data_IF_004563357410
#
_entry.id   IF_004563357410
#
_cell.length_a   1.000
_cell.length_b   1.000
_cell.length_c   1.000
_cell.angle_alpha   90.00
_cell.angle_beta   90.00
_cell.angle_gamma   90.00
#
_symmetry.space_group_name_H-M   'P 1'
#
loop_
_entity.id
_entity.type
_entity.pdbx_description
1 polymer ?
#
# COMPACT_ATOMS: atom_id res chain seq x y z
N UNK A 1 -55.96 -15.23 -12.04
CA UNK A 1 -54.11 -15.02 -11.94
C UNK A 1 -54.02 -13.92 -10.77
N UNK A 2 -53.21 -14.26 -10.05
CA UNK A 2 -53.32 -13.49 -8.61
C UNK A 2 -52.08 -12.11 -8.79
N UNK A 3 -51.97 -11.54 -8.88
CA UNK A 3 -50.79 -9.90 -8.63
C UNK A 3 -49.79 -10.43 -8.52
N UNK A 4 -48.88 -11.25 -7.62
CA UNK A 4 -48.32 -12.10 -7.14
C UNK A 4 -47.36 -12.68 -8.33
N UNK A 5 -48.67 -13.76 -8.95
CA UNK A 5 -48.32 -14.40 -10.30
C UNK A 5 -47.99 -13.68 -11.66
N UNK A 6 -47.81 -12.60 -11.62
CA UNK A 6 -48.21 -11.82 -12.71
C UNK A 6 -46.33 -10.92 -12.35
N UNK A 7 -46.48 -10.09 -11.05
CA UNK A 7 -45.13 -9.58 -11.00
C UNK A 7 -44.00 -10.51 -11.25
N UNK A 8 -44.21 -12.26 -10.81
CA UNK A 8 -43.07 -13.32 -10.93
C UNK A 8 -42.98 -13.56 -12.19
N UNK A 9 -44.08 -13.65 -12.89
CA UNK A 9 -44.14 -13.95 -14.46
C UNK A 9 -43.08 -12.97 -15.11
N UNK A 10 -43.22 -11.33 -15.13
CA UNK A 10 -43.02 -10.45 -15.75
C UNK A 10 -41.37 -9.97 -14.95
N UNK A 11 -40.88 -10.60 -13.96
CA UNK A 11 -39.63 -10.61 -13.52
C UNK A 11 -38.40 -11.50 -13.94
N UNK A 12 -39.40 -12.65 -14.52
CA UNK A 12 -38.66 -14.33 -14.98
C UNK A 12 -38.71 -13.83 -16.47
N UNK A 13 -39.63 -13.24 -17.20
CA UNK A 13 -39.69 -12.79 -18.76
C UNK A 13 -39.48 -11.82 -18.97
N UNK A 14 -38.43 -10.46 -18.97
CA UNK A 14 -38.20 -8.58 -18.87
C UNK A 14 -38.21 -8.81 -20.47
N UNK A 15 -38.44 -9.75 -21.22
CA UNK A 15 -38.42 -9.83 -22.88
C UNK A 15 -40.09 -9.35 -23.30
N UNK A 16 -40.77 -9.87 -22.03
CA UNK A 16 -42.43 -9.58 -22.41
C UNK A 16 -42.33 -7.97 -23.28
N UNK A 17 -41.85 -7.28 -22.46
CA UNK A 17 -41.99 -5.78 -22.98
C UNK A 17 -41.41 -5.45 -24.09
N UNK A 18 -40.22 -5.82 -24.57
CA UNK A 18 -40.06 -6.27 -26.01
C UNK A 18 -41.10 -6.61 -27.05
N UNK A 19 -41.71 -7.28 -26.36
CA UNK A 19 -43.33 -8.01 -27.79
C UNK A 19 -44.31 -7.17 -27.44
N UNK A 20 -44.57 -6.21 -26.74
CA UNK A 20 -45.46 -5.82 -26.26
C UNK A 20 -45.02 -3.94 -25.55
N UNK A 21 -44.84 -3.49 -26.83
CA UNK A 21 -44.22 -2.23 -25.98
C UNK A 21 -45.29 -1.51 -26.02
N UNK A 22 -46.67 -1.50 -26.46
CA UNK A 22 -47.60 -0.68 -26.41
C UNK A 22 -48.18 -0.87 -24.55
N UNK A 23 -48.23 -2.01 -23.90
CA UNK A 23 -48.28 -1.74 -23.07
C UNK A 23 -47.48 -1.07 -21.79
N UNK A 24 -46.16 -0.72 -22.35
CA UNK A 24 -45.42 0.48 -21.29
C UNK A 24 -45.85 1.48 -21.65
N UNK A 25 -46.31 2.10 -22.91
CA UNK A 25 -46.91 3.20 -23.27
C UNK A 25 -48.21 3.19 -22.67
N UNK A 26 -49.08 2.81 -22.17
CA UNK A 26 -50.10 2.45 -21.46
C UNK A 26 -49.73 3.00 -19.50
N UNK A 27 -48.97 2.07 -19.60
CA UNK A 27 -48.50 2.53 -18.18
C UNK A 27 -48.09 3.76 -17.69
N UNK A 28 -47.38 4.60 -18.86
CA UNK A 28 -46.91 5.85 -18.87
C UNK A 28 -48.42 6.63 -18.89
N UNK A 29 -49.07 6.29 -19.53
CA UNK A 29 -50.18 7.16 -19.49
C UNK A 29 -51.35 7.04 -18.81
N UNK A 30 -51.15 5.85 -17.97
CA UNK A 30 -51.99 5.52 -16.11
C UNK A 30 -51.08 6.74 -14.76
N UNK A 31 -49.63 6.87 -15.03
CA UNK A 31 -48.97 7.40 -13.96
C UNK A 31 -49.16 9.34 -14.20
N UNK A 32 -49.99 9.38 -15.55
CA UNK A 32 -50.44 10.71 -15.43
C UNK A 32 -51.44 11.73 -14.81
N UNK A 33 -52.15 10.47 -15.25
CA UNK A 33 -53.86 11.28 -15.11
C UNK A 33 -54.31 11.08 -13.15
N UNK A 34 -54.10 10.07 -12.62
CA UNK A 34 -54.79 9.81 -11.33
C UNK A 34 -54.00 9.92 -9.65
N UNK A 35 -52.85 10.80 -9.74
CA UNK A 35 -52.23 10.82 -8.23
C UNK A 35 -51.67 12.12 -7.99
N UNK A 36 -52.37 13.38 -6.67
CA UNK A 36 -51.28 14.06 -6.82
C UNK A 36 -50.21 13.64 -5.73
N UNK A 37 -48.94 13.37 -6.82
CA UNK A 37 -47.40 13.40 -6.13
C UNK A 37 -47.11 14.57 -6.01
N UNK A 38 -46.50 14.80 -5.01
CA UNK A 38 -45.74 16.03 -5.19
C UNK A 38 -44.62 15.38 -5.91
N UNK A 39 -43.79 16.80 -6.27
CA UNK A 39 -42.60 16.71 -7.73
C UNK A 39 -41.17 15.96 -6.60
N UNK A 40 -41.51 14.88 -6.79
CA UNK A 40 -40.05 14.02 -5.98
C UNK A 40 -39.82 13.25 -7.21
N UNK A 41 -38.94 13.55 -8.50
CA UNK A 41 -38.52 12.53 -9.09
C UNK A 41 -39.32 10.87 -8.95
N UNK A 42 -40.38 10.98 -10.56
CA UNK A 42 -40.71 9.85 -11.18
C UNK A 42 -39.56 9.56 -12.34
N UNK A 43 -37.98 9.39 -11.48
CA UNK A 43 -37.16 8.99 -12.47
C UNK A 43 -37.59 7.82 -12.93
N UNK A 44 -37.86 7.54 -14.03
CA UNK A 44 -37.93 5.77 -15.18
C UNK A 44 -37.11 5.10 -14.82
N UNK A 45 -37.65 3.75 -14.28
CA UNK A 45 -36.98 2.69 -14.15
C UNK A 45 -35.88 2.31 -14.94
N UNK A 46 -36.19 2.98 -16.28
CA UNK A 46 -34.88 2.48 -17.16
C UNK A 46 -33.72 3.80 -16.69
N UNK A 47 -34.55 5.01 -16.30
CA UNK A 47 -33.58 6.04 -15.75
C UNK A 47 -32.82 5.72 -14.60
N UNK A 48 -33.10 5.05 -13.17
CA UNK A 48 -32.26 4.72 -12.07
C UNK A 48 -31.33 3.60 -12.93
N UNK A 49 -31.99 2.64 -13.90
CA UNK A 49 -30.98 1.28 -14.31
C UNK A 49 -29.63 2.27 -14.98
N UNK A 50 -30.02 3.18 -15.77
CA UNK A 50 -28.84 3.49 -16.77
C UNK A 50 -27.56 4.81 -15.40
N UNK A 51 -28.48 5.60 -14.23
CA UNK A 51 -27.70 5.78 -12.81
C UNK A 51 -26.84 4.75 -12.67
N UNK A 52 -27.37 3.68 -12.24
CA UNK A 52 -27.03 2.71 -11.65
C UNK A 52 -25.45 2.00 -12.31
N UNK A 53 -25.99 2.30 -13.41
CA UNK A 53 -24.96 1.27 -14.81
C UNK A 53 -23.85 2.70 -14.83
N UNK A 54 -24.10 3.75 -15.19
CA UNK A 54 -22.74 4.75 -15.13
C UNK A 54 -22.17 5.12 -13.79
N UNK A 55 -22.89 5.14 -12.41
CA UNK A 55 -22.45 5.20 -10.87
C UNK A 55 -21.21 3.70 -10.97
N UNK A 56 -21.66 2.49 -11.44
CA UNK A 56 -21.21 1.61 -11.06
C UNK A 56 -19.73 1.64 -12.23
N UNK A 57 -20.13 1.73 -13.77
CA UNK A 57 -18.76 2.51 -14.54
C UNK A 57 -18.01 3.37 -14.26
N UNK A 58 -18.15 4.58 -13.59
CA UNK A 58 -17.57 5.54 -12.86
C UNK A 58 -16.53 4.62 -11.74
N UNK A 59 -17.16 4.30 -10.64
CA UNK A 59 -16.28 2.95 -9.58
C UNK A 59 -15.68 2.43 -9.88
N UNK A 60 -15.94 1.61 -11.43
CA UNK A 60 -15.26 0.99 -11.43
C UNK A 60 -13.60 1.64 -12.55
N UNK A 61 -14.26 2.53 -13.06
CA UNK A 61 -12.76 3.49 -13.52
C UNK A 61 -12.12 3.75 -12.37
N UNK A 62 -12.67 4.41 -11.28
CA UNK A 62 -11.82 5.10 -10.13
C UNK A 62 -10.73 3.87 -9.64
N UNK A 63 -11.80 2.46 -9.70
CA UNK A 63 -10.40 1.52 -9.15
C UNK A 63 -9.67 1.04 -10.00
N UNK A 64 -9.46 1.36 -10.85
CA UNK A 64 -8.51 1.28 -12.62
C UNK A 64 -7.79 1.92 -12.23
N UNK A 65 -8.21 3.53 -12.16
CA UNK A 65 -6.69 4.56 -12.03
C UNK A 65 -6.28 4.44 -10.98
N UNK A 66 -6.87 3.79 -9.29
CA UNK A 66 -5.97 3.81 -8.26
C UNK A 66 -5.16 2.46 -8.33
N UNK A 67 -5.23 1.62 -9.20
CA UNK A 67 -4.35 -0.06 -9.36
C UNK A 67 -3.27 1.02 -10.22
N UNK A 68 -3.54 1.61 -11.42
CA UNK A 68 -2.79 1.60 -12.18
C UNK A 68 -1.43 2.33 -11.45
N UNK A 69 -1.99 3.49 -10.31
CA UNK A 69 -1.09 4.57 -9.64
C UNK A 69 -0.38 3.05 -8.61
N UNK A 70 -0.78 2.39 -8.19
CA UNK A 70 0.15 1.54 -7.03
C UNK A 70 1.07 0.93 -8.22
N UNK A 71 0.22 0.53 -9.46
CA UNK A 71 1.23 -0.43 -10.32
C UNK A 71 2.79 0.84 -10.19
N UNK A 72 2.53 1.86 -10.69
CA UNK A 72 3.64 2.51 -11.15
C UNK A 72 4.20 2.84 -9.96
N UNK A 73 3.84 3.06 -8.80
CA UNK A 73 4.23 3.08 -7.42
C UNK A 73 5.47 2.13 -7.05
N UNK A 74 4.64 0.11 -7.33
CA UNK A 74 5.75 -0.41 -7.16
C UNK A 74 6.48 -0.33 -8.15
N UNK A 75 6.81 -0.31 -9.36
CA UNK A 75 7.70 0.01 -10.37
C UNK A 75 8.68 0.52 -10.04
N UNK A 76 8.21 1.92 -9.60
CA UNK A 76 9.55 2.78 -8.98
C UNK A 76 9.72 2.31 -7.95
N UNK A 77 9.38 1.40 -7.03
CA UNK A 77 9.97 0.48 -5.97
C UNK A 77 11.51 -0.06 -6.26
N UNK A 78 10.63 -1.53 -7.18
CA UNK A 78 11.36 -2.15 -7.76
C UNK A 78 12.75 -1.50 -8.48
N UNK A 79 12.45 -0.94 -9.33
CA UNK A 79 13.54 0.02 -10.17
C UNK A 79 14.74 0.49 -8.71
N UNK A 80 14.40 1.23 -7.79
CA UNK A 80 15.37 2.05 -6.51
C UNK A 80 15.84 0.95 -6.15
N UNK A 81 15.03 0.12 -5.65
CA UNK A 81 15.70 -1.58 -5.23
C UNK A 81 17.04 -1.95 -5.77
N UNK A 82 16.91 -2.41 -7.21
CA UNK A 82 17.52 -2.71 -8.26
C UNK A 82 18.50 -2.00 -8.25
N UNK A 83 18.97 -0.48 -8.52
CA UNK A 83 19.86 0.17 -8.52
C UNK A 83 20.63 0.12 -6.93
N UNK A 84 20.03 -0.27 -5.73
CA UNK A 84 20.55 -0.22 -4.09
C UNK A 84 21.16 -1.37 -4.50
N UNK A 85 21.00 -2.76 -5.15
CA UNK A 85 21.34 -4.15 -5.43
C UNK A 85 22.60 -3.54 -6.19
N UNK A 86 22.49 -3.55 -7.21
CA UNK A 86 23.37 -2.84 -8.09
C UNK A 86 24.87 -2.32 -7.17
N UNK A 87 24.64 -1.08 -6.33
CA UNK A 87 25.51 -0.27 -5.86
C UNK A 87 25.71 -1.15 -4.40
N UNK A 88 25.38 -2.23 -3.60
CA UNK A 88 26.01 -3.14 -2.81
C UNK A 88 26.49 -3.94 -3.60
N UNK A 89 26.37 -4.95 -4.72
CA UNK A 89 27.46 -5.71 -5.57
C UNK A 89 28.79 -5.10 -5.97
N UNK A 90 28.31 -3.79 -6.63
CA UNK A 90 29.58 -2.89 -7.42
C UNK A 90 30.41 -2.18 -5.98
N UNK A 91 30.21 -2.36 -4.53
CA UNK A 91 30.81 -1.68 -3.13
C UNK A 91 32.05 -2.52 -3.04
N UNK A 92 33.31 -2.18 -3.34
CA UNK A 92 34.80 -2.77 -3.15
C UNK A 92 35.07 -3.20 -1.43
N UNK A 93 34.21 -2.99 -0.45
CA UNK A 93 34.59 -2.29 0.86
C UNK A 93 33.51 -1.59 1.16
N UNK A 94 33.32 -2.00 2.48
CA UNK A 94 31.89 -2.06 4.18
C UNK A 94 31.74 -0.08 3.84
N UNK A 95 32.70 0.20 4.00
CA UNK A 95 32.99 1.43 3.99
C UNK A 95 32.29 2.33 3.08
N UNK A 96 32.29 2.11 1.87
CA UNK A 96 31.87 2.49 0.69
C UNK A 96 30.22 1.80 0.49
N UNK A 97 30.18 0.65 0.25
CA UNK A 97 29.02 0.29 0.71
C UNK A 97 27.70 1.31 1.95
N UNK A 98 27.99 1.04 3.02
CA UNK A 98 27.72 1.94 4.37
C UNK A 98 27.16 3.55 3.45
N UNK A 99 27.86 3.74 3.20
CA UNK A 99 28.59 5.43 3.01
C UNK A 99 27.36 5.68 1.19
N UNK A 100 26.73 4.81 0.46
CA UNK A 100 26.37 4.52 -0.50
C UNK A 100 24.71 4.26 -0.08
N UNK A 101 24.75 3.47 0.88
CA UNK A 101 23.09 3.30 1.57
C UNK A 101 22.75 4.45 2.33
N UNK A 102 23.77 5.08 2.77
CA UNK A 102 23.01 5.77 3.61
C UNK A 102 22.91 7.56 2.99
N UNK A 103 23.20 7.51 1.58
CA UNK A 103 22.80 8.67 0.44
C UNK A 103 21.85 7.91 -0.18
N UNK A 104 21.60 6.95 -0.27
CA UNK A 104 21.04 6.73 -1.41
C UNK A 104 19.62 5.88 -1.06
N UNK A 105 19.53 5.38 -0.15
CA UNK A 105 17.67 5.40 0.78
C UNK A 105 17.08 6.14 0.95
N UNK A 106 17.44 6.83 1.82
CA UNK A 106 16.88 8.16 1.46
C UNK A 106 16.87 9.37 0.80
N UNK A 107 17.39 9.29 -0.06
CA UNK A 107 16.93 9.88 -1.58
C UNK A 107 16.05 9.13 -2.13
N UNK A 108 16.32 7.65 -2.19
CA UNK A 108 14.88 7.60 -2.91
C UNK A 108 13.76 7.21 -2.64
N UNK A 109 13.83 6.99 -1.31
CA UNK A 109 12.71 6.40 -0.45
C UNK A 109 11.85 7.61 0.92
N UNK A 110 12.49 8.52 0.94
CA UNK A 110 12.33 9.97 1.78
C UNK A 110 12.52 9.24 3.25
N UNK A 111 13.03 7.80 3.25
CA UNK A 111 13.27 7.49 4.93
C UNK A 111 14.35 8.82 5.37
N UNK A 112 14.81 9.05 6.46
CA UNK A 112 15.28 9.99 7.00
C UNK A 112 16.55 10.03 7.72
N UNK A 113 16.49 8.32 7.75
CA UNK A 113 17.73 7.82 8.93
C UNK A 113 17.90 6.27 8.50
N UNK A 114 19.40 6.11 8.08
CA UNK A 114 19.52 5.00 7.70
C UNK A 114 21.19 4.00 8.84
N UNK A 115 20.77 2.72 9.40
CA UNK A 115 21.71 2.52 9.65
C UNK A 115 22.42 0.99 9.60
N UNK A 116 23.70 0.58 9.73
CA UNK A 116 23.98 -0.74 9.11
C UNK A 116 24.20 -1.15 10.93
N UNK A 117 23.28 -2.19 11.29
CA UNK A 117 24.12 -3.32 12.35
C UNK A 117 25.00 -4.08 12.03
N UNK A 118 25.66 -4.47 12.73
CA UNK A 118 26.34 -5.78 12.29
C UNK A 118 26.40 -6.80 13.63
N UNK A 119 26.22 -8.10 13.78
CA UNK A 119 25.84 -8.68 14.32
C UNK A 119 27.59 -9.30 15.07
N UNK A 120 28.01 -8.59 16.16
CA UNK A 120 29.01 -9.70 16.98
C UNK A 120 29.09 -11.30 16.84
N UNK A 121 30.11 -11.73 15.54
CA UNK A 121 29.92 -13.06 15.77
C UNK A 121 30.60 -13.56 16.72
N UNK A 122 30.96 -15.07 17.08
CA UNK A 122 31.23 -16.05 18.16
C UNK A 122 32.95 -15.38 18.12
N UNK A 123 33.38 -14.75 17.16
CA UNK A 123 34.94 -13.47 17.67
C UNK A 123 34.60 -12.34 18.24
N UNK A 124 35.19 -11.92 19.31
CA UNK A 124 35.39 -11.51 20.26
C UNK A 124 36.10 -9.87 19.74
N UNK A 125 37.18 -10.52 18.81
CA UNK A 125 38.00 -9.05 18.07
C UNK A 125 37.29 -8.80 16.69
N UNK A 126 36.36 -8.95 16.36
CA UNK A 126 35.91 -9.05 15.15
C UNK A 126 35.93 -7.16 14.64
N UNK A 127 35.36 -6.68 15.91
CA UNK A 127 34.53 -5.16 16.26
C UNK A 127 36.22 -4.54 15.88
N UNK A 128 37.09 -4.95 16.83
CA UNK A 128 38.76 -4.71 16.74
C UNK A 128 39.56 -4.30 15.37
N UNK A 129 39.02 -5.77 14.67
CA UNK A 129 40.04 -5.60 13.53
C UNK A 129 39.02 -4.73 12.66
N UNK A 130 37.65 -4.70 12.65
CA UNK A 130 37.09 -4.06 11.56
C UNK A 130 37.47 -2.34 11.67
N UNK A 131 37.51 -1.57 13.14
CA UNK A 131 37.42 -0.64 13.61
C UNK A 131 39.57 -0.40 12.93
N UNK A 132 40.42 -1.06 13.41
CA UNK A 132 41.52 -1.11 12.73
C UNK A 132 41.84 -1.09 11.23
N UNK A 133 41.18 -1.82 10.69
CA UNK A 133 41.21 -1.89 9.01
C UNK A 133 40.93 -0.83 8.51
N UNK A 134 39.70 0.16 9.46
CA UNK A 134 39.49 1.27 8.66
C UNK A 134 39.72 2.92 9.49
N UNK A 135 41.26 2.26 9.84
CA UNK A 135 42.18 3.52 10.91
C UNK A 135 40.28 4.06 12.02
N UNK A 136 39.99 3.99 12.46
CA UNK A 136 39.08 3.70 13.49
C UNK A 136 37.67 5.53 12.32
N UNK A 137 37.63 4.90 11.23
CA UNK A 137 36.92 5.69 10.05
C UNK A 137 35.84 5.14 9.64
N UNK A 138 35.47 4.27 10.55
CA UNK A 138 34.34 3.10 10.41
C UNK A 138 32.91 4.16 10.29
N UNK A 139 32.00 4.55 9.14
CA UNK A 139 30.93 5.60 9.31
C UNK A 139 30.36 5.48 10.84
N UNK A 140 29.91 6.57 11.20
CA UNK A 140 28.75 6.04 12.57
C UNK A 140 27.53 5.27 12.30
N UNK A 141 27.40 5.70 11.13
CA UNK A 141 25.85 5.11 11.02
C UNK A 141 26.26 3.36 10.87
N UNK A 142 26.97 2.72 11.14
CA UNK A 142 27.56 1.39 11.13
C UNK A 142 27.45 1.11 12.71
N UNK A 143 26.44 0.55 13.51
CA UNK A 143 26.49 -0.08 14.95
C UNK A 143 26.86 -1.67 14.70
N UNK A 144 27.45 -1.56 16.03
CA UNK A 144 28.36 -2.99 16.25
C UNK A 144 26.95 -3.92 17.83
N UNK A 145 26.17 -5.03 17.21
CA UNK A 145 25.33 -5.72 18.36
C UNK A 145 25.37 -6.68 18.50
N UNK A 146 25.38 -7.30 19.53
CA UNK A 146 25.52 -8.71 20.52
C UNK A 146 24.50 -9.58 19.55
N UNK A 147 24.84 -10.46 19.05
CA UNK A 147 23.85 -11.92 18.87
C UNK A 147 22.54 -12.27 19.70
N UNK A 148 22.55 -11.68 20.81
CA UNK A 148 21.40 -11.58 21.59
C UNK A 148 20.45 -10.66 21.62
N UNK A 149 20.76 -9.55 21.17
CA UNK A 149 20.32 -8.47 20.82
C UNK A 149 19.78 -8.59 19.11
N UNK A 150 20.10 -8.98 18.67
CA UNK A 150 19.70 -9.55 17.07
C UNK A 150 18.78 -10.34 17.33
N UNK A 151 18.93 -11.19 17.78
CA UNK A 151 17.91 -12.70 18.36
C UNK A 151 16.79 -11.76 18.66
N UNK A 152 16.74 -11.14 19.98
CA UNK A 152 15.80 -10.79 20.58
C UNK A 152 14.87 -9.51 20.11
N UNK A 153 15.47 -8.95 18.32
CA UNK A 153 14.87 -8.09 17.29
C UNK A 153 14.10 -9.24 16.36
N UNK A 154 14.52 -10.64 15.90
CA UNK A 154 14.29 -11.52 15.20
C UNK A 154 13.37 -12.80 15.69
N UNK A 155 12.99 -12.67 16.75
CA UNK A 155 12.69 -13.66 17.74
C UNK A 155 11.27 -14.92 16.80
N UNK A 156 11.06 -14.67 16.04
CA UNK A 156 10.02 -15.42 14.97
C UNK A 156 11.03 -15.71 13.52
N UNK A 157 12.11 -15.51 13.56
CA UNK A 157 12.91 -15.84 12.23
C UNK A 157 13.12 -14.53 11.86
N UNK A 158 14.30 -14.67 10.81
CA UNK A 158 14.66 -13.57 9.88
C UNK A 158 13.61 -13.03 8.83
N UNK A 159 13.06 -12.09 9.47
CA UNK A 159 11.56 -11.33 9.19
C UNK A 159 11.91 -9.88 9.20
N UNK A 160 11.55 -9.33 8.57
CA UNK A 160 11.14 -7.61 8.90
C UNK A 160 10.19 -6.97 10.10
N UNK A 161 10.41 -6.17 10.92
CA UNK A 161 10.11 -6.31 12.01
C UNK A 161 9.50 -4.48 12.18
N UNK A 162 8.70 -3.97 11.41
CA UNK A 162 8.08 -2.67 12.30
C UNK A 162 7.67 -2.21 13.45
N UNK A 163 8.13 -1.07 13.63
CA UNK A 163 8.16 -0.42 15.31
C UNK A 163 7.62 0.71 14.81
N UNK A 164 6.09 1.00 15.61
CA UNK A 164 5.47 2.07 16.09
C UNK A 164 5.58 3.24 17.35
N UNK A 165 5.65 4.04 17.20
CA UNK A 165 5.41 5.31 18.83
C UNK A 165 6.72 4.77 19.68
N UNK A 166 7.91 4.96 18.59
CA UNK A 166 9.27 3.98 19.54
C UNK A 166 9.35 5.50 20.24
N UNK A 167 9.31 5.07 22.14
CA UNK A 167 10.22 6.11 22.94
C UNK A 167 11.61 6.32 22.89
N UNK A 168 12.08 5.13 23.04
CA UNK A 168 14.01 4.60 22.86
C UNK A 168 14.07 3.61 21.90
N UNK A 169 14.74 4.00 20.91
CA UNK A 169 15.35 3.36 19.88
C UNK A 169 16.80 2.60 20.52
N UNK A 170 17.04 1.43 20.55
CA UNK A 170 18.22 0.73 20.71
C UNK A 170 19.07 1.06 19.71
N UNK A 171 18.61 1.24 18.25
CA UNK A 171 19.74 1.34 17.22
C UNK A 171 19.82 3.08 17.01
N UNK A 172 18.89 3.82 17.30
CA UNK A 172 18.89 5.25 17.12
C UNK A 172 19.28 6.28 17.93
N UNK A 173 20.54 6.62 18.63
CA UNK A 173 20.43 7.40 19.65
C UNK A 173 19.74 9.41 19.50
N UNK A 174 18.40 9.10 20.27
CA UNK A 174 17.90 9.99 20.30
C UNK A 174 18.64 11.43 21.10
N UNK A 175 19.57 11.79 20.10
CA UNK A 175 20.07 13.08 20.47
C UNK A 175 19.76 14.53 19.87
N UNK A 176 18.34 14.56 20.73
CA UNK A 176 18.17 16.12 20.58
C UNK A 176 17.16 15.95 19.43
N UNK A 177 15.72 16.74 19.24
CA UNK A 177 14.76 17.17 18.13
C UNK A 177 14.40 16.40 17.25
N UNK A 178 15.50 14.90 17.17
CA UNK A 178 14.45 14.02 16.27
C UNK A 178 13.46 13.18 16.62
N UNK A 179 12.79 13.78 16.22
CA UNK A 179 11.38 12.11 17.04
C UNK A 179 11.51 11.02 16.25
N UNK A 180 12.35 10.23 16.39
CA UNK A 180 11.72 8.84 15.79
C UNK A 180 10.90 8.42 16.12
N UNK A 181 9.18 8.44 15.40
CA UNK A 181 8.57 7.80 15.42
C UNK A 181 7.93 6.38 15.26
N UNK A 182 8.65 5.80 14.44
CA UNK A 182 8.84 4.39 13.68
C UNK A 182 10.30 3.82 12.95
N UNK A 183 10.17 2.60 13.37
CA UNK A 183 11.55 2.09 12.74
C UNK A 183 10.88 1.25 11.81
N UNK A 184 11.92 0.23 11.15
CA UNK A 184 12.06 -0.96 10.17
C UNK A 184 13.35 -1.36 10.26
N UNK A 185 13.26 -2.53 10.87
CA UNK A 185 14.60 -3.36 11.21
C UNK A 185 14.66 -4.64 10.04
N UNK A 186 15.22 -4.93 9.64
CA UNK A 186 15.46 -5.79 8.32
C UNK A 186 17.16 -6.76 8.39
N UNK A 187 16.59 -7.55 8.26
CA UNK A 187 17.57 -8.99 9.01
C UNK A 187 18.94 -8.94 7.91
#
# INVERSE_FOLDING_TARGET
>A
MNRDQIAIYLNEHPEFFNEYPELLKKIKEIKDEDLPIEPMSTLSLADRIIKRVHDDKEHLKSKLEWLFEISRSNEKIQDHLFEIERLVLTSTNLDQMVGQLKKEIPNRFGIPNVKVCLVKGSDPCMEDRLRQRYNGNLDESVKFICQETAGSWFAEGLKPVLRSEIKESDVFSLNGNDEIKSEALIP
#
